data_IF_246314335766
#
_entry.id   IF_246314335766
#
_cell.length_a   1.000
_cell.length_b   1.000
_cell.length_c   1.000
_cell.angle_alpha   90.00
_cell.angle_beta   90.00
_cell.angle_gamma   90.00
#
_symmetry.space_group_name_H-M   'P 1'
#
loop_
_entity.id
_entity.type
_entity.pdbx_description
1 polymer ?
#
# COMPACT_ATOMS: atom_id res chain seq x y z
N UNK A 1 -7.36 6.35 -16.76
CA UNK A 1 -8.03 7.63 -16.35
C UNK A 1 -7.16 8.44 -15.56
N UNK A 2 -7.28 10.02 -15.89
CA UNK A 2 -6.31 10.97 -15.09
C UNK A 2 -6.88 11.11 -14.07
N UNK A 3 -6.23 11.23 -12.66
CA UNK A 3 -6.58 11.15 -10.89
C UNK A 3 -7.96 13.11 -10.95
N UNK A 4 -7.82 13.66 -12.12
CA UNK A 4 -8.42 14.81 -12.00
C UNK A 4 -10.10 14.48 -11.76
N UNK A 5 -10.17 13.29 -12.10
CA UNK A 5 -11.57 13.03 -12.64
C UNK A 5 -12.52 12.40 -11.79
N UNK A 6 -11.67 11.96 -10.72
CA UNK A 6 -12.39 11.24 -9.13
C UNK A 6 -13.90 12.45 -9.30
N UNK A 7 -14.98 11.92 -9.66
CA UNK A 7 -15.95 12.18 -8.85
C UNK A 7 -16.34 12.72 -7.42
N UNK A 8 -16.58 13.62 -7.05
CA UNK A 8 -16.82 14.05 -6.08
C UNK A 8 -17.71 13.27 -5.04
N UNK A 9 -17.80 13.58 -3.61
CA UNK A 9 -18.82 12.46 -3.19
C UNK A 9 -20.31 12.77 -3.20
N UNK A 10 -20.61 13.97 -3.55
CA UNK A 10 -22.00 13.61 -4.03
C UNK A 10 -22.53 13.34 -5.00
N UNK A 11 -21.50 12.87 -6.27
CA UNK A 11 -22.07 12.28 -7.34
C UNK A 11 -21.45 10.58 -7.34
N UNK A 12 -22.76 9.98 -6.71
CA UNK A 12 -22.70 8.70 -6.65
C UNK A 12 -22.93 8.18 -7.95
N UNK A 13 -23.71 8.33 -8.89
CA UNK A 13 -24.03 8.08 -10.12
C UNK A 13 -22.24 8.06 -10.85
N UNK A 14 -21.73 9.16 -11.15
CA UNK A 14 -20.24 9.73 -11.50
C UNK A 14 -19.31 8.76 -10.75
N UNK A 15 -19.12 8.48 -9.62
CA UNK A 15 -18.22 7.67 -8.96
C UNK A 15 -18.61 6.08 -9.06
N UNK A 16 -20.02 5.34 -9.54
CA UNK A 16 -20.02 4.32 -9.97
C UNK A 16 -19.66 3.90 -11.32
N UNK A 17 -19.93 4.93 -12.27
CA UNK A 17 -19.58 4.68 -13.70
C UNK A 17 -17.84 5.16 -13.60
N UNK A 18 -17.32 5.77 -12.68
CA UNK A 18 -15.87 5.74 -12.73
C UNK A 18 -15.07 4.20 -12.37
N UNK A 19 -15.83 3.97 -10.77
CA UNK A 19 -15.40 2.86 -10.68
C UNK A 19 -15.52 1.68 -11.91
N UNK A 20 -16.53 1.46 -11.94
CA UNK A 20 -16.76 0.61 -13.25
C UNK A 20 -16.26 0.56 -14.74
N UNK A 21 -15.93 1.98 -14.92
CA UNK A 21 -14.54 1.76 -15.84
C UNK A 21 -13.29 1.62 -15.08
N UNK A 22 -13.17 2.02 -14.22
CA UNK A 22 -11.68 1.44 -13.54
C UNK A 22 -11.53 -0.22 -13.63
N UNK A 23 -12.67 -0.82 -13.32
CA UNK A 23 -12.72 -2.02 -13.20
C UNK A 23 -12.59 -2.55 -14.18
N UNK A 24 -13.18 -2.42 -15.51
CA UNK A 24 -12.71 -2.85 -16.46
C UNK A 24 -11.58 -2.54 -17.33
N UNK A 25 -10.98 -1.40 -17.20
CA UNK A 25 -9.28 -1.67 -16.99
C UNK A 25 -8.66 -2.52 -16.45
N UNK A 26 -9.03 -3.04 -15.72
CA UNK A 26 -8.41 -3.42 -14.55
C UNK A 26 -8.34 -5.67 -15.15
N UNK A 27 -9.67 -5.47 -15.28
CA UNK A 27 -10.34 -6.97 -15.87
C UNK A 27 -9.55 -7.01 -17.14
N UNK A 28 -9.60 -5.68 -18.31
CA UNK A 28 -8.06 -5.98 -19.31
C UNK A 28 -7.12 -6.45 -19.17
N UNK A 29 -6.62 -5.75 -17.93
CA UNK A 29 -5.15 -6.29 -17.55
C UNK A 29 -4.70 -7.77 -17.07
N UNK A 30 -6.13 -8.33 -16.28
CA UNK A 30 -5.97 -8.92 -15.70
C UNK A 30 -6.34 -10.96 -16.70
N UNK A 31 -6.63 -10.03 -17.99
CA UNK A 31 -6.96 -11.07 -18.69
C UNK A 31 -6.00 -11.83 -20.11
N UNK A 32 -4.84 -10.78 -19.95
CA UNK A 32 -3.61 -11.25 -20.81
C UNK A 32 -3.05 -12.33 -19.52
N UNK A 33 -2.62 -13.42 -20.24
CA UNK A 33 -1.98 -14.82 -19.65
C UNK A 33 -0.51 -14.61 -19.58
N UNK A 34 -0.06 -14.08 -18.46
CA UNK A 34 1.20 -13.71 -18.41
C UNK A 34 1.64 -15.64 -17.65
N UNK A 35 2.24 -15.96 -18.43
CA UNK A 35 2.92 -17.94 -17.75
C UNK A 35 3.79 -17.34 -16.26
N UNK A 36 2.98 -17.55 -15.37
CA UNK A 36 3.51 -17.62 -14.33
C UNK A 36 4.20 -19.12 -13.64
N UNK A 37 4.60 -19.38 -14.48
CA UNK A 37 5.52 -20.68 -13.65
C UNK A 37 6.60 -20.80 -12.69
N UNK A 38 7.19 -19.77 -12.53
CA UNK A 38 8.61 -19.35 -11.85
C UNK A 38 8.27 -19.42 -10.44
N UNK A 39 7.50 -18.94 -10.05
CA UNK A 39 7.29 -17.95 -8.47
C UNK A 39 5.87 -18.58 -7.82
N UNK A 40 5.26 -18.98 -8.07
CA UNK A 40 3.94 -18.98 -7.19
C UNK A 40 3.78 -20.65 -6.33
N UNK A 41 4.26 -20.05 -5.11
CA UNK A 41 4.41 -21.16 -4.02
C UNK A 41 3.04 -20.56 -3.08
N UNK A 42 1.80 -21.25 -3.81
CA UNK A 42 0.03 -21.12 -2.67
C UNK A 42 0.35 -21.16 -1.29
N UNK A 43 1.66 -22.67 -0.99
CA UNK A 43 1.71 -22.55 0.80
C UNK A 43 2.28 -21.54 1.45
N UNK A 44 3.14 -20.50 0.56
CA UNK A 44 3.45 -19.17 1.55
C UNK A 44 2.41 -18.20 1.37
N UNK A 45 1.45 -18.49 0.71
CA UNK A 45 0.72 -17.31 0.62
C UNK A 45 -0.67 -17.64 1.94
N UNK A 46 -0.53 -19.28 2.21
CA UNK A 46 -1.72 -19.76 3.15
C UNK A 46 -1.15 -19.31 4.57
N UNK A 47 -0.17 -18.48 4.63
CA UNK A 47 0.28 -18.17 6.05
C UNK A 47 0.22 -16.57 6.16
N UNK A 48 -0.36 -16.02 4.92
CA UNK A 48 -0.49 -14.58 5.06
C UNK A 48 -2.10 -14.11 5.86
N UNK A 49 -2.17 -13.42 6.67
CA UNK A 49 -3.23 -13.51 7.55
C UNK A 49 -3.93 -11.79 7.01
N UNK A 50 -3.04 -11.15 6.79
CA UNK A 50 -3.37 -9.80 6.35
C UNK A 50 -2.09 -8.69 5.25
N UNK A 51 -2.59 -7.81 4.62
CA UNK A 51 -1.70 -7.25 3.52
C UNK A 51 -2.10 -5.82 4.04
N UNK A 52 -0.97 -5.27 4.03
CA UNK A 52 -1.12 -3.91 4.60
C UNK A 52 0.13 -3.26 3.31
N UNK A 53 -0.48 -1.95 3.36
CA UNK A 53 -0.30 -0.84 2.46
C UNK A 53 0.65 -0.06 2.82
N UNK A 54 1.89 0.19 2.94
CA UNK A 54 2.43 1.59 3.70
C UNK A 54 2.68 2.83 2.66
N UNK A 55 2.02 3.70 3.12
CA UNK A 55 2.23 4.68 1.66
C UNK A 55 2.68 5.96 2.31
N UNK A 56 3.02 6.85 2.30
CA UNK A 56 3.73 7.84 1.86
C UNK A 56 4.99 9.13 1.16
N UNK A 57 5.25 10.23 1.58
CA UNK A 57 6.04 10.87 0.75
C UNK A 57 7.34 11.35 1.40
N UNK A 58 7.75 12.59 1.59
CA UNK A 58 8.43 13.19 2.36
C UNK A 58 8.46 13.41 4.11
N UNK A 59 9.64 12.59 4.50
CA UNK A 59 9.84 11.96 5.54
C UNK A 59 9.10 10.62 6.34
N UNK A 60 8.94 10.15 5.48
CA UNK A 60 7.70 8.35 5.56
C UNK A 60 9.17 7.43 5.62
N UNK A 61 10.33 7.49 5.25
CA UNK A 61 11.13 6.37 5.18
C UNK A 61 11.89 6.49 6.40
N UNK A 62 12.01 7.39 7.48
CA UNK A 62 12.32 7.22 9.08
C UNK A 62 11.02 6.69 9.98
N UNK A 63 10.14 6.87 8.96
CA UNK A 63 8.93 6.97 10.30
C UNK A 63 8.21 5.08 9.26
N UNK A 64 8.92 4.47 8.73
CA UNK A 64 8.58 3.21 8.09
C UNK A 64 9.89 2.19 8.67
N UNK A 65 10.90 3.31 9.02
CA UNK A 65 12.21 2.35 9.32
C UNK A 65 11.59 2.51 11.07
N UNK A 66 11.34 3.53 11.45
CA UNK A 66 10.49 3.36 12.90
C UNK A 66 9.62 2.29 13.35
N UNK A 67 9.08 2.14 12.15
CA UNK A 67 7.56 1.34 12.30
C UNK A 67 8.40 -0.43 12.57
N UNK A 68 8.68 -0.45 11.63
CA UNK A 68 9.55 -1.90 11.15
C UNK A 68 10.68 -2.38 12.59
N UNK A 69 11.22 -1.16 12.87
CA UNK A 69 12.30 -1.44 14.64
C UNK A 69 11.34 -1.95 15.92
N UNK A 70 10.38 -1.41 15.49
CA UNK A 70 8.98 -1.48 16.74
C UNK A 70 8.63 -2.92 16.71
N UNK A 71 8.06 -3.64 16.29
CA UNK A 71 8.01 -5.03 15.82
C UNK A 71 8.89 -6.05 16.72
N UNK A 72 8.39 -7.17 17.81
CA UNK A 72 9.37 -7.62 18.66
C UNK A 72 9.71 -9.31 17.58
N UNK A 73 8.59 -9.65 17.01
CA UNK A 73 8.34 -10.91 16.05
C UNK A 73 7.57 -10.36 14.31
N UNK A 74 7.79 -10.91 13.55
CA UNK A 74 7.39 -10.63 12.23
C UNK A 74 5.34 -11.24 12.25
N UNK A 75 4.77 -10.36 12.60
CA UNK A 75 3.37 -10.60 12.24
C UNK A 75 3.11 -11.70 10.87
N UNK A 76 2.29 -12.10 10.83
CA UNK A 76 1.61 -13.01 9.20
C UNK A 76 0.87 -12.51 8.80
N UNK A 77 1.68 -10.77 8.58
CA UNK A 77 1.19 -10.05 7.25
C UNK A 77 2.66 -9.83 6.40
N UNK A 78 1.98 -9.55 5.04
CA UNK A 78 2.49 -9.27 4.20
C UNK A 78 2.40 -7.45 4.07
N UNK A 79 3.53 -6.88 3.43
CA UNK A 79 3.69 -5.30 3.60
C UNK A 79 3.97 -4.85 1.95
N UNK A 80 3.20 -4.04 1.68
CA UNK A 80 3.21 -3.07 0.36
C UNK A 80 4.11 -2.39 0.63
N UNK A 81 4.93 -1.77 0.03
CA UNK A 81 5.35 -0.01 0.61
C UNK A 81 5.63 0.66 -0.67
N UNK A 82 4.35 1.81 -0.97
CA UNK A 82 4.74 2.93 -1.68
C UNK A 82 5.17 4.07 -1.68
N UNK A 83 6.18 4.59 -1.54
CA UNK A 83 6.62 5.95 -0.97
C UNK A 83 6.98 6.88 -2.57
N UNK A 84 6.51 8.05 -2.66
CA UNK A 84 6.69 9.02 -3.80
C UNK A 84 8.25 9.67 -3.73
N UNK A 85 9.11 9.48 -4.44
CA UNK A 85 10.24 10.42 -4.61
C UNK A 85 10.25 10.49 -6.14
N UNK A 86 11.43 11.35 -5.81
CA UNK A 86 12.31 11.80 -7.29
C UNK A 86 12.61 10.01 -8.13
N UNK A 87 12.40 9.65 -9.64
CA UNK A 87 12.42 9.01 -10.12
C UNK A 87 14.30 8.82 -10.41
N UNK A 88 14.94 10.15 -10.85
CA UNK A 88 16.51 10.07 -10.80
C UNK A 88 16.60 9.64 -8.74
N UNK A 89 16.34 9.80 -7.99
CA UNK A 89 16.95 9.25 -7.00
C UNK A 89 16.53 7.92 -6.42
N UNK A 90 16.11 7.12 -7.26
CA UNK A 90 15.53 5.91 -6.58
C UNK A 90 16.97 4.74 -6.14
N UNK A 91 18.22 5.20 -5.78
CA UNK A 91 19.19 4.68 -5.97
C UNK A 91 19.05 4.90 -4.22
N UNK A 92 18.49 6.00 -3.88
CA UNK A 92 18.22 6.16 -2.10
C UNK A 92 17.19 5.58 -1.55
N UNK A 93 16.16 4.71 -2.37
CA UNK A 93 15.00 3.80 -1.57
C UNK A 93 15.84 2.77 -1.47
N UNK A 94 16.51 1.96 -2.59
CA UNK A 94 17.28 0.87 -2.46
C UNK A 94 18.26 0.55 -1.16
N UNK A 95 18.69 1.75 -0.83
CA UNK A 95 19.72 2.49 0.69
C UNK A 95 18.80 2.11 1.53
N UNK A 96 17.14 1.81 1.54
CA UNK A 96 16.56 1.85 2.56
C UNK A 96 16.66 0.34 4.00
N UNK A 97 17.89 0.68 4.37
CA UNK A 97 18.19 -0.44 5.41
C UNK A 97 17.55 -0.44 7.01
N UNK A 98 16.75 -1.59 6.97
CA UNK A 98 15.88 -1.58 8.19
C UNK A 98 16.77 -2.46 8.99
N UNK A 99 16.96 -1.80 10.25
CA UNK A 99 17.57 -2.66 11.58
C UNK A 99 16.93 -3.93 11.70
N UNK A 100 15.59 -4.09 11.69
CA UNK A 100 15.43 -5.18 12.14
C UNK A 100 15.34 -6.43 11.31
N UNK A 101 16.38 -7.43 11.46
CA UNK A 101 16.87 -8.12 10.70
C UNK A 101 15.18 -9.62 10.36
N UNK A 102 14.11 -9.29 11.41
CA UNK A 102 13.39 -10.21 10.75
C UNK A 102 12.55 -10.02 9.74
N UNK A 103 12.34 -8.47 8.91
CA UNK A 103 11.97 -8.29 7.87
C UNK A 103 13.07 -7.97 6.52
N UNK A 104 12.77 -8.58 5.40
CA UNK A 104 13.29 -8.32 4.15
C UNK A 104 12.48 -7.53 3.15
N UNK A 105 13.52 -6.26 2.44
CA UNK A 105 12.76 -5.33 1.73
C UNK A 105 13.27 -5.68 0.44
N UNK A 106 12.61 -6.14 -0.49
CA UNK A 106 12.97 -6.20 -1.99
C UNK A 106 12.26 -5.53 -2.92
N UNK A 107 12.44 -4.89 -3.84
CA UNK A 107 12.28 -3.98 -5.09
C UNK A 107 10.98 -4.90 -5.72
N UNK A 108 10.42 -4.21 -5.92
CA UNK A 108 8.75 -5.15 -6.61
C UNK A 108 8.93 -5.09 -7.98
N UNK A 109 10.31 -4.76 -8.83
CA UNK A 109 9.84 -4.91 -10.49
C UNK A 109 9.93 -6.39 -10.37
N UNK A 110 9.43 -6.70 -11.76
CA UNK A 110 8.87 -8.13 -12.01
C UNK A 110 7.59 -8.94 -11.37
N UNK A 111 7.60 -10.08 -10.64
CA UNK A 111 7.14 -10.42 -10.45
C UNK A 111 7.23 -11.48 -9.03
N UNK A 112 6.72 -10.87 -7.67
CA UNK A 112 6.90 -11.28 -6.57
C UNK A 112 6.08 -12.10 -5.56
N UNK A 113 5.88 -13.31 -4.62
CA UNK A 113 5.01 -13.38 -3.70
C UNK A 113 4.96 -12.56 -2.57
N UNK A 114 3.85 -12.16 -2.53
CA UNK A 114 3.35 -11.64 -0.76
C UNK A 114 3.75 -12.90 0.08
N UNK A 115 4.59 -12.27 1.23
CA UNK A 115 4.97 -13.40 2.46
C UNK A 115 5.07 -12.70 4.12
N UNK A 116 5.12 -13.30 4.52
CA UNK A 116 4.90 -12.41 6.06
C UNK A 116 6.56 -12.16 6.01
N UNK A 117 6.67 -10.95 6.88
CA UNK A 117 7.88 -10.66 7.08
C UNK A 117 8.60 -9.49 5.74
N UNK A 118 7.94 -10.06 4.49
CA UNK A 118 8.44 -9.46 3.52
C UNK A 118 7.91 -8.19 2.98
N UNK A 119 8.70 -7.11 2.52
CA UNK A 119 8.13 -5.70 2.18
C UNK A 119 8.14 -5.78 1.23
N UNK A 120 7.74 -5.67 -0.06
CA UNK A 120 7.69 -5.19 -1.32
C UNK A 120 7.35 -4.08 -1.76
N UNK A 121 8.74 -3.02 -2.22
CA UNK A 121 8.42 -1.94 -2.13
C UNK A 121 7.96 -1.54 -3.79
N UNK A 122 7.04 -0.50 -3.64
CA UNK A 122 6.50 -0.55 -5.44
C UNK A 122 7.68 0.45 -5.95
N UNK A 123 8.36 0.48 -7.14
CA UNK A 123 9.33 0.95 -7.88
C UNK A 123 8.65 1.95 -8.95
N UNK A 124 8.50 3.16 -8.44
CA UNK A 124 8.05 4.76 -9.25
C UNK A 124 7.52 4.61 -10.53
N UNK A 125 7.80 3.97 -11.46
CA UNK A 125 7.72 4.03 -12.80
C UNK A 125 6.98 2.97 -13.07
N UNK A 126 6.72 1.99 -12.29
CA UNK A 126 6.19 0.69 -12.16
C UNK A 126 4.44 0.70 -11.74
N UNK A 127 3.47 0.43 -12.73
CA UNK A 127 2.42 -0.23 -12.13
C UNK A 127 2.16 -1.42 -11.91
N UNK A 128 1.70 -1.91 -11.02
CA UNK A 128 1.41 -3.17 -10.02
C UNK A 128 -0.15 -3.71 -10.34
N UNK A 129 -0.61 -5.20 -10.42
CA UNK A 129 -1.24 -5.50 -10.56
C UNK A 129 -1.22 -6.58 -9.50
N UNK A 130 -2.48 -6.92 -8.71
CA UNK A 130 -2.49 -8.35 -7.35
C UNK A 130 -2.78 -9.05 -7.99
N UNK A 131 -2.57 -10.41 -8.24
CA UNK A 131 -2.94 -11.51 -8.93
C UNK A 131 -3.18 -12.54 -7.32
N UNK A 132 -3.78 -13.90 -8.19
CA UNK A 132 -4.40 -15.08 -7.12
C UNK A 132 -3.44 -15.21 -6.22
N UNK A 133 -3.16 -15.57 -5.55
CA UNK A 133 -2.32 -16.03 -4.17
C UNK A 133 -1.30 -15.12 -4.00
N UNK A 134 -1.34 -13.76 -3.24
CA UNK A 134 -0.81 -13.12 -3.39
C UNK A 134 0.82 -12.57 -4.15
N UNK A 135 0.33 -12.92 -5.41
CA UNK A 135 0.96 -12.10 -6.45
C UNK A 135 1.14 -10.99 -6.53
N UNK A 136 2.35 -10.24 -6.84
CA UNK A 136 2.30 -9.12 -7.07
C UNK A 136 3.30 -8.86 -7.84
N UNK A 137 2.90 -8.64 -9.67
CA UNK A 137 3.46 -7.86 -10.73
C UNK A 137 3.25 -6.80 -11.19
N UNK A 138 4.91 -6.30 -11.45
CA UNK A 138 4.61 -4.85 -11.88
C UNK A 138 5.38 -4.73 -13.45
N UNK A 139 4.90 -4.12 -14.03
CA UNK A 139 5.00 -3.05 -15.55
C UNK A 139 5.21 -2.20 -15.54
N UNK A 140 6.35 -1.93 -16.39
CA UNK A 140 7.11 -0.30 -16.36
C UNK A 140 6.02 0.77 -17.36
N UNK A 141 5.07 1.34 -16.25
CA UNK A 141 4.58 1.95 -17.19
C UNK A 141 4.47 3.48 -16.34
N UNK A 142 3.82 4.17 -16.93
CA UNK A 142 3.16 5.66 -16.06
C UNK A 142 2.31 5.50 -15.39
N UNK A 143 2.25 6.25 -13.93
CA UNK A 143 0.75 6.18 -13.24
C UNK A 143 -0.48 7.34 -14.32
N UNK A 144 -0.26 8.03 -15.01
CA UNK A 144 -1.34 8.51 -15.50
C UNK A 144 -1.57 9.71 -14.29
N UNK A 145 -1.22 10.07 -13.35
CA UNK A 145 -1.24 11.53 -12.41
C UNK A 145 0.37 12.10 -11.75
N UNK A 146 0.55 12.49 -11.41
CA UNK A 146 1.46 13.88 -11.20
C UNK A 146 2.35 13.22 -9.73
N UNK A 147 1.35 11.98 -9.35
CA UNK A 147 2.11 11.11 -8.09
C UNK A 147 2.79 9.96 -8.67
N UNK A 148 3.78 9.31 -7.87
CA UNK A 148 4.49 8.20 -8.19
C UNK A 148 5.25 7.76 -7.84
N UNK A 149 5.08 5.93 -7.36
CA UNK A 149 3.78 5.83 -7.38
C UNK A 149 2.40 6.25 -6.88
N UNK A 150 1.55 6.28 -7.80
CA UNK A 150 -0.17 7.06 -7.07
C UNK A 150 -0.62 5.86 -6.49
N UNK A 151 -0.58 6.26 -4.73
CA UNK A 151 -1.21 5.93 -3.63
C UNK A 151 -3.14 5.98 -3.83
N UNK A 152 -3.82 6.78 -4.47
CA UNK A 152 -5.15 6.58 -5.30
C UNK A 152 -5.64 5.48 -5.88
N UNK A 153 -4.77 5.36 -6.99
CA UNK A 153 -4.63 3.84 -7.92
C UNK A 153 -4.20 3.03 -7.18
N UNK A 154 -3.78 2.66 -5.96
CA UNK A 154 -3.07 1.56 -5.29
C UNK A 154 -3.81 1.37 -4.42
N UNK A 155 -4.91 1.90 -4.30
CA UNK A 155 -5.97 1.57 -2.85
C UNK A 155 -7.01 1.57 -3.69
N UNK A 156 -7.42 1.40 -5.34
CA UNK A 156 -8.53 0.81 -6.08
C UNK A 156 -7.69 -0.23 -5.97
N UNK A 157 -6.73 -0.54 -6.60
CA UNK A 157 -6.05 -2.14 -7.06
C UNK A 157 -5.97 -2.75 -5.67
N UNK A 158 -6.17 -2.59 -4.46
CA UNK A 158 -5.78 -3.47 -2.97
C UNK A 158 -7.82 -3.81 -3.22
N UNK A 159 -8.54 -2.64 -3.43
CA UNK A 159 -10.17 -3.23 -3.11
C UNK A 159 -10.56 -3.84 -4.05
N UNK A 160 -10.39 -4.13 -5.21
CA UNK A 160 -10.55 -5.09 -6.55
C UNK A 160 -9.70 -6.71 -6.38
N UNK A 161 -8.62 -6.44 -5.09
CA UNK A 161 -7.97 -7.82 -5.46
C UNK A 161 -8.58 -8.66 -4.46
N UNK A 162 -9.19 -8.54 -3.28
CA UNK A 162 -10.41 -9.45 -2.70
C UNK A 162 -8.88 -10.16 -1.40
N UNK A 163 -8.00 -8.76 -1.22
CA UNK A 163 -6.94 -9.48 -0.39
C UNK A 163 -7.45 -9.55 1.51
N UNK A 164 -7.07 -10.22 1.78
CA UNK A 164 -6.81 -11.10 3.06
C UNK A 164 -6.81 -9.75 4.05
N UNK A 165 -8.08 -9.19 4.90
CA UNK A 165 -7.92 -8.48 5.43
C UNK A 165 -7.13 -7.20 5.38
N UNK A 166 -7.21 -6.68 4.19
CA UNK A 166 -6.82 -5.08 3.54
C UNK A 166 -6.48 -3.95 4.72
N UNK A 167 -5.18 -3.47 4.53
CA UNK A 167 -5.33 -2.42 5.29
C UNK A 167 -4.01 -0.92 4.57
N UNK A 168 -4.40 0.13 5.11
CA UNK A 168 -3.12 1.10 5.03
C UNK A 168 -2.78 1.91 5.55
N UNK A 169 -1.65 2.20 5.91
CA UNK A 169 -0.57 2.86 6.76
C UNK A 169 -0.40 4.21 5.91
N UNK A 170 -0.97 5.15 6.36
CA UNK A 170 -0.26 6.73 6.11
C UNK A 170 0.33 7.32 6.40
N UNK A 171 1.83 7.24 6.20
CA UNK A 171 2.72 8.04 6.89
C UNK A 171 2.95 9.66 6.57
N UNK A 172 4.26 10.28 7.12
CA UNK A 172 4.39 11.35 6.33
C UNK A 172 4.39 11.41 5.29
N UNK A 173 3.93 12.76 4.74
CA UNK A 173 4.32 12.81 3.34
C UNK A 173 3.46 14.37 2.91
N UNK A 174 4.20 15.12 1.63
CA UNK A 174 3.36 16.02 1.17
C UNK A 174 2.32 15.78 0.44
N UNK A 175 1.09 16.85 0.18
CA UNK A 175 0.19 16.46 -0.75
C UNK A 175 -1.15 16.16 0.27
N UNK A 176 -1.57 15.34 -0.51
CA UNK A 176 -2.81 14.61 -0.25
C UNK A 176 -3.24 13.06 -0.99
N UNK A 177 -1.97 12.72 -1.41
CA UNK A 177 -2.58 11.22 -2.09
C UNK A 177 -2.66 10.03 -1.28
N UNK A 178 -3.52 9.20 -1.75
CA UNK A 178 -4.43 8.18 -1.34
C UNK A 178 -5.88 8.84 -0.51
N UNK A 179 -5.90 9.98 -0.43
CA UNK A 179 -7.23 10.24 0.85
C UNK A 179 -8.26 10.60 -0.26
N UNK A 180 -8.28 10.93 -1.21
CA UNK A 180 -9.65 10.23 -2.31
C UNK A 180 -9.77 8.79 -2.61
N UNK A 181 -9.13 7.93 -2.41
CA UNK A 181 -9.51 6.73 -2.54
C UNK A 181 -10.17 5.85 -1.52
N UNK A 182 -9.88 6.51 0.23
CA UNK A 182 -10.13 6.04 1.60
C UNK A 182 -11.55 5.39 1.51
N UNK A 183 -12.28 6.72 1.15
CA UNK A 183 -14.00 5.92 1.35
C UNK A 183 -13.91 4.49 0.46
N UNK A 184 -13.62 4.52 -0.81
CA UNK A 184 -13.59 2.90 -1.71
C UNK A 184 -13.25 1.96 -0.57
N UNK A 185 -11.65 2.33 -0.29
CA UNK A 185 -11.46 1.24 0.10
C UNK A 185 -12.34 1.01 1.96
N UNK A 186 -12.32 1.86 2.55
CA UNK A 186 -13.50 1.58 3.87
C UNK A 186 -14.58 0.64 3.57
N UNK A 187 -15.16 0.98 2.67
CA UNK A 187 -16.76 0.34 2.45
C UNK A 187 -16.15 -0.72 1.66
N UNK A 188 -15.12 -1.33 1.14
CA UNK A 188 -14.53 -2.64 1.03
C UNK A 188 -14.43 -3.45 2.09
N UNK A 189 -14.30 -2.73 3.39
CA UNK A 189 -14.10 -3.43 4.70
C UNK A 189 -12.40 -2.90 5.03
N UNK A 190 -11.47 -2.22 4.13
CA UNK A 190 -10.65 -1.82 4.45
C UNK A 190 -10.01 -1.30 5.69
N UNK A 191 -8.74 -1.54 6.31
CA UNK A 191 -8.51 -0.80 7.61
C UNK A 191 -7.72 0.34 7.36
N UNK A 192 -8.35 1.55 8.00
CA UNK A 192 -7.04 2.87 7.81
C UNK A 192 -6.73 3.16 8.89
N UNK A 193 -5.16 3.41 8.81
CA UNK A 193 -4.60 4.03 9.77
C UNK A 193 -3.16 4.92 9.43
N UNK A 194 -3.61 5.96 10.38
CA UNK A 194 -2.59 6.91 10.22
C UNK A 194 -1.25 7.64 10.99
N UNK A 195 -0.37 7.82 10.61
CA UNK A 195 0.62 8.48 11.61
C UNK A 195 0.35 9.89 12.12
N UNK A 196 0.05 10.08 13.45
CA UNK A 196 -0.41 11.57 13.93
C UNK A 196 0.54 12.14 13.48
N UNK A 197 -0.32 13.60 12.81
CA UNK A 197 0.55 14.54 12.11
C UNK A 197 1.65 14.92 12.78
N UNK A 198 1.88 15.48 14.19
CA UNK A 198 2.72 16.08 15.39
C UNK A 198 3.88 15.26 15.33
N UNK A 199 3.62 13.71 15.10
CA UNK A 199 5.27 13.17 14.81
C UNK A 199 5.85 12.86 13.54
N UNK A 200 5.07 13.05 12.55
CA UNK A 200 5.08 13.53 10.67
C UNK A 200 6.26 14.29 10.65
N UNK A 201 7.25 14.03 9.70
CA UNK A 201 7.90 15.47 8.90
C UNK A 201 7.39 16.08 8.24
N UNK A 202 6.17 15.61 7.35
CA UNK A 202 5.48 16.25 6.83
C UNK A 202 3.93 16.26 7.13
N UNK A 203 2.87 16.85 7.39
CA UNK A 203 1.80 16.68 8.56
C UNK A 203 0.39 16.07 6.95
N UNK A 204 0.82 16.48 5.80
CA UNK A 204 -0.10 16.69 5.08
C UNK A 204 -0.69 15.72 4.57
N UNK A 205 -0.12 14.76 4.06
CA UNK A 205 -0.72 13.51 3.67
C UNK A 205 -1.24 12.98 4.92
N UNK A 206 -0.79 12.76 6.37
CA UNK A 206 -1.43 12.31 7.59
C UNK A 206 -2.87 13.00 7.68
N UNK A 207 -2.82 14.38 7.53
CA UNK A 207 -3.65 15.42 7.74
C UNK A 207 -5.04 14.85 7.06
N UNK A 208 -4.99 14.96 6.02
CA UNK A 208 -5.90 14.34 4.37
C UNK A 208 -6.47 13.39 4.84
N UNK A 209 -5.67 12.65 5.20
CA UNK A 209 -6.38 10.98 5.57
C UNK A 209 -6.91 11.72 7.02
N UNK A 210 -6.74 11.97 7.69
CA UNK A 210 -7.78 12.47 9.04
C UNK A 210 -8.48 13.34 8.47
N UNK A 211 -8.94 14.65 8.04
CA UNK A 211 -9.77 14.74 7.67
C UNK A 211 -11.34 14.00 6.82
N UNK A 212 -10.80 13.15 6.11
CA UNK A 212 -11.96 12.21 5.83
C UNK A 212 -12.93 11.97 6.70
N UNK A 213 -12.55 11.88 7.92
CA UNK A 213 -13.50 11.31 9.03
C UNK A 213 -13.39 9.70 8.94
N UNK A 214 -12.73 8.76 7.73
CA UNK A 214 -12.26 7.10 8.15
C UNK A 214 -11.26 6.78 8.54
N UNK A 215 -10.81 7.27 9.45
CA UNK A 215 -9.21 6.78 10.17
C UNK A 215 -9.99 5.88 11.19
N UNK A 216 -9.39 4.78 11.33
CA UNK A 216 -9.70 3.58 12.43
C UNK A 216 -8.78 3.86 13.18
N UNK A 217 -7.44 4.36 12.92
CA UNK A 217 -6.37 4.57 14.41
C UNK A 217 -5.56 5.69 13.47
N UNK A 218 -5.19 6.30 15.03
CA UNK A 218 -4.51 7.26 14.58
C UNK A 218 -2.69 6.85 15.69
N UNK A 219 -1.66 7.42 15.47
CA UNK A 219 -0.91 6.95 16.36
C UNK A 219 0.80 7.12 16.28
N UNK A 220 1.85 7.20 16.68
CA UNK A 220 2.86 7.40 16.42
C UNK A 220 3.44 5.92 15.60
N UNK A 221 4.43 5.96 14.35
CA UNK A 221 4.84 5.05 14.00
C UNK A 221 5.01 3.69 14.39
N UNK A 222 5.89 3.40 15.81
CA UNK A 222 6.22 2.81 16.79
C UNK A 222 4.54 2.07 17.74
N UNK A 223 3.66 3.30 17.88
CA UNK A 223 2.71 2.97 18.85
C UNK A 223 1.96 1.99 17.79
N UNK A 224 1.96 2.40 15.84
CA UNK A 224 0.78 1.70 15.29
C UNK A 224 1.58 -0.09 15.08
N UNK A 225 2.73 0.13 14.54
CA UNK A 225 3.41 -1.78 14.75
C UNK A 225 3.03 -2.74 15.83
N UNK A 226 3.12 -2.01 17.22
CA UNK A 226 2.93 -2.38 18.47
C UNK A 226 1.05 -2.77 18.42
N UNK A 227 0.62 -1.62 17.71
CA UNK A 227 -0.77 -1.95 17.53
C UNK A 227 -1.21 -3.48 16.97
N UNK A 228 -0.45 -3.25 16.02
CA UNK A 228 -0.39 -4.08 14.55
C UNK A 228 -0.14 -5.17 15.00
N UNK A 229 1.05 -5.72 15.62
CA UNK A 229 1.19 -6.91 16.25
C UNK A 229 0.26 -7.74 16.75
N UNK A 230 -0.14 -6.64 18.07
CA UNK A 230 -1.44 -7.05 18.84
C UNK A 230 -3.13 -7.56 18.17
N UNK A 231 -2.38 -7.21 17.26
CA UNK A 231 -3.89 -7.76 16.38
C UNK A 231 -3.51 -8.93 16.05
N UNK A 232 -2.68 -9.63 15.72
CA UNK A 232 -2.11 -11.18 15.13
C UNK A 232 -1.28 -11.80 16.31
N UNK A 233 -1.22 -12.21 17.40
CA UNK A 233 -0.91 -13.24 18.57
C UNK A 233 -0.09 -13.68 17.72
N UNK A 234 1.14 -14.80 18.05
CA UNK A 234 1.59 -15.36 17.88
C UNK A 234 0.79 -16.18 18.20
N UNK A 235 0.54 -17.55 17.54
CA UNK A 235 0.46 -18.73 18.18
C UNK A 235 0.74 -19.87 18.95
N UNK A 236 0.02 -20.08 20.03
CA UNK A 236 0.56 -20.63 21.02
C UNK A 236 1.18 -22.39 20.34
#
# INVERSE_FOLDING_TARGET
LPADDVPGPDDRLLLANWIAGLLRHLDAALTDPVDFDSGNNPALWSEVESVWLLAGSAGATAAVQAFFNAFTQPPPIAFIYAQHYDPAKQHQLESLTLQNKQFSLVIGEGVHTLVPGRIVMIPPRCRVTLGKFGQISSTRADWGSHYTPDINELLVIFTAANLPSPGVIVFSGMGDDGAASLRVFDAAGGRIWVQTPDSAVCQAMPQAALDTELVHRSGEPAELARALESLYPAGD
#
